data_IF_980259023767
#
_entry.id   IF_980259023767
#
_cell.length_a   1.000
_cell.length_b   1.000
_cell.length_c   1.000
_cell.angle_alpha   90.00
_cell.angle_beta   90.00
_cell.angle_gamma   90.00
#
_symmetry.space_group_name_H-M   'P 1'
#
loop_
_entity.id
_entity.type
_entity.pdbx_description
1 polymer ?
#
# COMPACT_ATOMS: atom_id res chain seq x y z
N UNK A 1 7.04 12.43 12.59
CA UNK A 1 6.81 11.55 11.33
C UNK A 1 7.28 10.02 12.26
N UNK A 2 6.60 9.16 11.33
CA UNK A 2 6.39 7.39 12.27
C UNK A 2 8.02 6.77 11.45
N UNK A 3 8.38 7.48 10.29
CA UNK A 3 9.81 6.71 9.32
C UNK A 3 10.11 7.86 8.57
N UNK A 4 11.36 8.06 8.63
CA UNK A 4 11.99 8.99 7.85
C UNK A 4 12.62 8.16 6.47
N UNK A 5 12.30 6.87 6.38
CA UNK A 5 12.55 6.19 5.23
C UNK A 5 11.79 5.04 4.86
N UNK A 6 10.93 5.14 3.49
CA UNK A 6 9.95 4.53 3.87
C UNK A 6 10.07 4.09 2.01
N UNK A 7 9.53 3.01 1.45
CA UNK A 7 9.17 2.36 0.08
C UNK A 7 7.85 3.14 -0.63
N UNK A 8 8.65 3.17 -2.00
CA UNK A 8 7.36 3.48 -2.97
C UNK A 8 6.19 3.22 -3.18
N UNK A 9 5.06 3.81 -2.77
CA UNK A 9 4.21 2.60 -2.31
C UNK A 9 3.32 2.78 -1.41
N UNK A 10 4.40 2.79 -0.56
CA UNK A 10 3.85 2.73 0.89
C UNK A 10 2.99 3.90 1.33
N UNK A 11 2.10 3.73 2.49
CA UNK A 11 0.84 4.69 2.99
C UNK A 11 1.63 5.18 4.09
N UNK A 12 2.31 6.13 3.76
CA UNK A 12 2.65 6.72 5.11
C UNK A 12 1.95 7.91 5.67
N UNK A 13 2.04 7.56 7.74
CA UNK A 13 0.93 8.52 8.43
C UNK A 13 1.88 9.71 9.33
N UNK A 14 1.39 10.91 8.41
CA UNK A 14 1.80 12.25 9.00
C UNK A 14 1.11 12.50 10.06
N UNK A 15 1.88 12.89 11.29
CA UNK A 15 1.17 13.63 11.89
C UNK A 15 2.11 14.74 12.47
N UNK A 16 1.18 16.24 12.95
CA UNK A 16 1.66 17.28 13.62
C UNK A 16 1.04 17.59 14.80
N UNK A 17 1.82 18.15 15.82
CA UNK A 17 1.57 18.72 16.96
C UNK A 17 0.84 20.47 16.42
N UNK A 18 0.15 20.46 17.29
CA UNK A 18 -0.43 21.62 16.90
C UNK A 18 -0.45 22.65 18.52
N UNK A 19 0.22 23.53 18.99
CA UNK A 19 -0.14 24.12 20.04
C UNK A 19 -1.10 25.32 20.10
N UNK A 20 -1.73 25.96 21.10
CA UNK A 20 -2.63 26.82 21.14
C UNK A 20 -1.28 27.93 22.35
N UNK A 21 -0.91 28.71 22.03
CA UNK A 21 -0.27 30.09 22.72
C UNK A 21 -1.18 31.06 22.58
N UNK A 22 -2.13 31.62 22.31
CA UNK A 22 -2.48 32.52 22.58
C UNK A 22 -4.29 32.91 22.89
N UNK A 23 -4.86 31.42 23.54
CA UNK A 23 -5.86 31.48 24.50
C UNK A 23 -7.25 31.25 23.48
N UNK A 24 -7.83 31.95 23.24
CA UNK A 24 -8.98 31.65 22.40
C UNK A 24 -9.07 32.07 20.90
N UNK A 25 -8.69 30.42 20.26
CA UNK A 25 -8.17 30.67 18.32
C UNK A 25 -9.76 30.50 17.47
N UNK A 26 -9.74 31.31 16.95
CA UNK A 26 -10.95 30.86 15.95
C UNK A 26 -10.74 29.44 15.18
N UNK A 27 -11.82 28.86 14.67
CA UNK A 27 -11.77 27.83 14.03
C UNK A 27 -10.73 27.89 13.07
N UNK A 28 -10.19 26.89 12.67
CA UNK A 28 -8.55 26.94 11.69
C UNK A 28 -8.49 25.42 10.93
N UNK A 29 -7.82 25.27 9.97
CA UNK A 29 -7.44 24.22 9.43
C UNK A 29 -5.99 24.08 9.55
N UNK A 30 -5.45 22.59 9.49
CA UNK A 30 -4.30 22.42 9.16
C UNK A 30 -3.99 21.81 7.91
N UNK A 31 -3.40 21.69 7.33
CA UNK A 31 -3.14 21.61 5.85
C UNK A 31 -1.32 20.99 5.85
N UNK A 32 -1.58 19.67 5.22
CA UNK A 32 -0.14 19.04 4.76
C UNK A 32 0.09 18.71 3.66
N UNK A 33 1.60 19.03 3.21
CA UNK A 33 2.00 19.43 1.56
C UNK A 33 3.14 18.71 1.51
N UNK A 34 3.48 18.45 0.90
CA UNK A 34 5.42 18.13 0.06
C UNK A 34 6.16 19.02 -0.83
N UNK A 35 6.72 19.21 -0.48
CA UNK A 35 8.16 20.02 -0.89
C UNK A 35 7.71 21.68 -1.11
N UNK A 36 5.77 21.87 -1.44
CA UNK A 36 5.66 23.37 -1.85
C UNK A 36 4.48 23.31 -1.10
N UNK A 37 4.27 24.85 -0.83
CA UNK A 37 3.27 25.19 -0.34
C UNK A 37 1.78 25.56 -1.24
N UNK A 38 1.27 24.59 -2.07
CA UNK A 38 0.28 24.54 -3.16
C UNK A 38 -0.24 23.23 -3.66
N UNK A 39 -1.49 23.85 -4.49
CA UNK A 39 -2.33 22.87 -4.69
C UNK A 39 -2.05 21.74 -5.16
N UNK A 40 -0.76 21.95 -5.70
CA UNK A 40 -0.57 20.16 -6.58
C UNK A 40 0.04 19.44 -5.91
N UNK A 41 0.80 20.13 -4.48
CA UNK A 41 1.71 19.38 -3.55
C UNK A 41 0.64 18.60 -2.34
N UNK A 42 -0.45 19.46 -2.25
CA UNK A 42 -1.46 19.21 -0.95
C UNK A 42 -1.67 17.79 -0.55
N UNK A 43 -1.12 17.23 0.47
CA UNK A 43 -1.25 15.63 0.65
C UNK A 43 -3.09 16.02 0.96
N UNK A 44 -2.92 16.74 2.22
CA UNK A 44 -4.75 17.40 2.39
C UNK A 44 -4.77 17.79 4.02
N UNK A 45 -6.30 18.20 4.11
CA UNK A 45 -6.62 18.97 5.65
C UNK A 45 -7.20 18.53 6.35
N UNK A 46 -7.44 19.15 7.53
CA UNK A 46 -7.74 19.08 8.71
C UNK A 46 -8.75 19.77 9.66
N UNK A 47 -10.11 19.99 9.78
CA UNK A 47 -10.35 20.92 10.18
C UNK A 47 -10.87 21.06 11.69
N UNK A 48 -10.63 22.14 12.01
CA UNK A 48 -11.02 22.08 13.90
C UNK A 48 -11.71 22.83 14.36
N UNK A 49 -12.89 23.21 15.46
CA UNK A 49 -13.86 24.02 15.15
C UNK A 49 -12.94 25.01 16.74
N UNK A 50 -12.29 24.28 17.44
CA UNK A 50 -11.59 24.91 18.38
C UNK A 50 -10.32 24.17 19.06
N UNK A 51 -9.44 24.66 19.93
CA UNK A 51 -8.06 24.24 20.45
C UNK A 51 -7.98 24.73 21.63
N UNK A 52 -7.91 23.60 23.04
CA UNK A 52 -7.96 24.43 24.15
C UNK A 52 -6.07 24.37 24.60
N UNK A 53 -5.30 22.73 24.72
CA UNK A 53 -3.97 23.28 25.15
C UNK A 53 -3.39 22.79 23.13
N UNK A 54 -3.41 21.64 23.19
CA UNK A 54 -2.72 20.87 21.70
C UNK A 54 -3.85 20.65 20.89
N UNK A 55 -3.44 20.53 19.28
CA UNK A 55 -4.54 19.41 18.73
C UNK A 55 -3.09 17.82 18.30
N UNK A 56 -3.57 17.03 17.66
CA UNK A 56 -2.87 15.78 16.93
C UNK A 56 -3.09 15.69 15.41
N UNK A 57 -3.82 16.55 14.81
CA UNK A 57 -4.14 16.30 12.64
C UNK A 57 -2.75 15.44 12.49
N UNK A 58 -3.59 14.12 12.07
CA UNK A 58 -2.96 13.17 11.38
C UNK A 58 -3.78 13.15 9.77
N UNK A 59 -2.52 12.71 8.77
CA UNK A 59 -3.03 12.43 7.54
C UNK A 59 -2.33 10.99 6.69
N UNK A 60 -2.52 10.11 6.59
CA UNK A 60 -2.27 9.51 5.27
C UNK A 60 -2.16 9.87 4.00
N UNK A 61 -0.80 9.66 3.57
CA UNK A 61 0.00 10.00 2.32
C UNK A 61 0.21 8.35 1.62
N UNK A 62 -0.01 8.25 0.70
CA UNK A 62 0.39 7.43 -0.89
C UNK A 62 1.99 8.29 -1.69
N UNK A 63 2.65 7.32 -1.20
CA UNK A 63 3.79 7.64 -1.63
C UNK A 63 4.36 7.56 -3.42
N UNK A 64 3.36 6.38 -4.20
CA UNK A 64 3.62 6.14 -5.02
C UNK A 64 3.77 7.46 -6.26
N UNK A 65 5.10 7.27 -6.79
CA UNK A 65 5.19 8.31 -7.94
C UNK A 65 6.26 9.03 -7.39
N UNK A 66 6.80 8.90 -6.06
CA UNK A 66 7.52 10.31 -5.60
C UNK A 66 8.83 9.54 -5.36
N UNK A 67 9.41 8.89 -5.97
CA UNK A 67 10.45 8.25 -4.77
C UNK A 67 11.46 9.63 -5.29
N UNK A 68 12.31 9.58 -4.05
CA UNK A 68 13.71 10.52 -3.56
C UNK A 68 13.60 11.13 -2.28
N UNK A 69 14.13 12.25 -1.79
CA UNK A 69 14.36 13.09 -0.68
C UNK A 69 12.68 13.98 -0.71
N UNK A 70 11.98 14.00 0.12
CA UNK A 70 10.90 15.19 -0.24
C UNK A 70 10.64 16.07 1.31
N UNK A 71 10.01 17.44 1.42
CA UNK A 71 10.52 17.87 2.58
C UNK A 71 8.98 17.85 3.03
N UNK A 72 8.28 17.40 3.75
CA UNK A 72 6.86 17.29 4.36
C UNK A 72 6.31 18.59 5.14
N UNK A 73 5.17 19.23 5.15
CA UNK A 73 4.93 20.57 5.62
C UNK A 73 4.02 20.44 6.13
N UNK A 74 3.42 20.52 7.32
CA UNK A 74 2.41 21.23 8.24
C UNK A 74 2.57 22.21 8.23
N UNK A 75 1.03 23.13 7.83
CA UNK A 75 0.87 24.49 8.37
C UNK A 75 -0.52 24.45 8.52
N UNK A 76 -0.62 25.94 9.75
CA UNK A 76 -2.00 26.35 9.74
C UNK A 76 -1.97 27.64 8.83
N UNK A 77 -3.37 28.10 8.45
CA UNK A 77 -3.80 29.25 7.91
C UNK A 77 -4.23 29.76 9.25
N UNK A 78 -4.18 30.65 10.41
CA UNK A 78 -4.97 31.07 10.70
C UNK A 78 -3.94 32.79 9.99
N UNK A 79 -5.57 33.81 10.05
CA UNK A 79 -5.38 35.14 9.79
C UNK A 79 -4.60 35.55 11.24
N UNK A 80 -3.24 35.23 11.20
CA UNK A 80 -2.17 35.67 12.47
C UNK A 80 -0.71 36.21 11.50
N UNK A 81 -0.64 37.37 12.43
CA UNK A 81 0.51 38.56 12.05
C UNK A 81 1.42 37.58 12.14
N UNK A 82 2.20 36.79 12.55
CA UNK A 82 3.19 35.60 12.63
C UNK A 82 3.56 34.12 11.90
N UNK A 83 3.89 34.67 10.43
CA UNK A 83 3.43 33.64 9.45
C UNK A 83 4.70 32.15 9.84
N UNK A 84 5.68 32.81 10.28
CA UNK A 84 6.76 31.85 10.47
C UNK A 84 6.18 30.52 11.89
N UNK A 85 5.63 31.29 12.86
CA UNK A 85 5.25 29.59 13.80
C UNK A 85 4.40 28.90 13.36
N UNK A 86 3.16 28.94 12.20
CA UNK A 86 1.87 28.22 12.11
C UNK A 86 2.74 27.10 10.86
N UNK A 87 4.13 26.89 10.68
CA UNK A 87 4.67 25.68 10.06
C UNK A 87 5.43 24.93 10.53
N UNK A 88 5.52 23.91 10.33
CA UNK A 88 6.55 22.91 11.14
C UNK A 88 6.51 21.72 9.51
N UNK A 89 8.11 21.59 9.54
CA UNK A 89 8.49 20.75 8.41
C UNK A 89 9.48 19.50 8.93
N UNK A 90 9.54 18.27 7.92
CA UNK A 90 10.37 17.17 8.00
C UNK A 90 10.66 16.69 7.05
N UNK A 91 11.60 16.10 6.98
CA UNK A 91 12.24 15.39 5.68
C UNK A 91 11.80 13.60 5.72
N UNK A 92 11.82 13.17 4.32
CA UNK A 92 11.52 11.30 3.98
C UNK A 92 12.42 11.81 2.99
N UNK A 93 12.47 10.41 2.83
CA UNK A 93 13.04 9.43 1.84
C UNK A 93 12.32 8.68 1.40
N UNK A 94 12.13 9.13 -0.24
CA UNK A 94 10.88 7.69 -0.56
C UNK A 94 12.30 6.64 -1.48
N UNK A 95 12.34 5.42 -0.83
CA UNK A 95 13.07 4.30 -1.98
C UNK A 95 12.43 3.93 -3.08
N UNK A 96 13.66 3.97 -4.40
CA UNK A 96 12.64 3.19 -5.13
C UNK A 96 12.09 1.92 -4.83
N UNK A 97 11.21 1.16 -5.36
CA UNK A 97 10.40 0.07 -5.78
C UNK A 97 10.24 -0.71 -6.87
N UNK A 98 10.48 0.17 -7.54
CA UNK A 98 10.20 -0.13 -9.41
C UNK A 98 10.79 -1.81 -9.43
N UNK A 99 10.29 -3.05 -10.09
CA UNK A 99 10.99 -4.18 -10.13
C UNK A 99 11.57 -3.90 -11.30
N UNK A 100 12.74 -5.34 -11.31
CA UNK A 100 14.19 -4.68 -11.79
C UNK A 100 13.72 -5.50 -13.14
N UNK A 101 14.65 -5.53 -14.11
CA UNK A 101 14.68 -6.35 -15.59
C UNK A 101 14.21 -7.80 -15.51
N UNK A 102 14.43 -8.32 -14.47
CA UNK A 102 13.93 -9.81 -13.98
C UNK A 102 12.48 -9.93 -13.79
N UNK A 103 12.41 -9.49 -12.65
CA UNK A 103 11.15 -8.79 -11.71
C UNK A 103 9.66 -8.41 -12.71
N UNK A 104 10.13 -7.38 -14.01
CA UNK A 104 9.20 -7.02 -14.81
C UNK A 104 9.35 -8.16 -15.63
N UNK A 105 9.40 -9.47 -16.39
CA UNK A 105 9.72 -10.63 -16.85
C UNK A 105 8.75 -11.67 -16.25
N UNK A 106 8.45 -11.62 -14.94
CA UNK A 106 7.05 -12.19 -14.74
C UNK A 106 5.58 -12.45 -14.80
N UNK A 107 5.17 -13.13 -15.49
CA UNK A 107 3.61 -13.35 -16.59
C UNK A 107 3.03 -14.23 -15.67
N UNK A 108 1.41 -13.92 -15.82
CA UNK A 108 0.50 -14.28 -15.66
C UNK A 108 0.42 -15.89 -16.91
N UNK A 109 0.59 -16.80 -16.80
CA UNK A 109 0.05 -17.45 -17.87
C UNK A 109 -0.85 -18.19 -18.06
N UNK A 110 -1.64 -18.46 -16.69
CA UNK A 110 -3.34 -18.87 -16.82
C UNK A 110 -4.18 -18.10 -16.22
N UNK A 111 -5.61 -17.93 -16.19
CA UNK A 111 -5.94 -17.37 -15.22
C UNK A 111 -7.90 -18.15 -15.66
N UNK A 112 -7.99 -18.12 -14.59
CA UNK A 112 -9.36 -19.32 -14.68
C UNK A 112 -10.05 -18.33 -13.40
N UNK A 113 -11.13 -16.98 -13.71
CA UNK A 113 -12.02 -16.40 -13.38
C UNK A 113 -13.30 -17.26 -13.00
N UNK A 114 -13.60 -17.54 -13.81
CA UNK A 114 -15.00 -18.66 -13.94
C UNK A 114 -15.82 -19.35 -13.10
N UNK A 115 -15.28 -19.54 -11.94
CA UNK A 115 -15.73 -20.65 -11.19
C UNK A 115 -16.63 -21.23 -11.21
N UNK A 116 -17.11 -22.53 -11.27
CA UNK A 116 -18.43 -22.87 -11.33
C UNK A 116 -19.61 -22.39 -10.27
N UNK A 117 -20.58 -22.34 -10.14
CA UNK A 117 -21.14 -21.87 -9.55
C UNK A 117 -20.92 -22.94 -8.13
N UNK A 118 -20.60 -22.11 -6.57
CA UNK A 118 -20.55 -23.43 -5.33
C UNK A 118 -18.74 -24.30 -5.60
N UNK A 119 -18.24 -24.16 -6.73
CA UNK A 119 -17.33 -24.71 -6.48
C UNK A 119 -15.52 -23.76 -6.15
N UNK A 120 -16.00 -22.80 -6.19
CA UNK A 120 -14.79 -21.97 -5.88
C UNK A 120 -12.80 -22.27 -6.00
N UNK A 121 -13.40 -22.88 -7.52
CA UNK A 121 -11.99 -23.46 -8.23
C UNK A 121 -11.04 -22.01 -9.43
N UNK A 122 -11.31 -20.68 -9.05
CA UNK A 122 -10.62 -19.71 -9.38
C UNK A 122 -9.18 -19.96 -9.19
N UNK A 123 -8.29 -20.01 -10.46
CA UNK A 123 -7.13 -19.88 -10.22
C UNK A 123 -6.20 -19.02 -10.84
N UNK A 124 -5.10 -18.59 -10.48
CA UNK A 124 -4.41 -17.93 -11.47
C UNK A 124 -2.62 -18.79 -11.56
N UNK A 125 -1.88 -19.13 -12.73
CA UNK A 125 -0.92 -19.12 -12.77
C UNK A 125 0.53 -18.32 -13.50
N UNK A 126 1.21 -18.54 -12.17
CA UNK A 126 2.52 -17.44 -12.33
C UNK A 126 3.73 -17.98 -12.37
N UNK A 127 4.65 -17.40 -13.78
CA UNK A 127 5.66 -17.81 -14.48
C UNK A 127 6.84 -17.30 -14.40
N UNK A 128 8.03 -17.64 -13.69
CA UNK A 128 8.83 -16.82 -13.99
C UNK A 128 10.16 -17.86 -15.66
N UNK A 129 10.09 -16.82 -16.60
CA UNK A 129 10.47 -17.22 -17.67
C UNK A 129 11.63 -16.88 -18.13
N UNK A 130 12.25 -16.47 -16.77
CA UNK A 130 14.06 -16.52 -16.71
C UNK A 130 14.35 -16.89 -16.40
N UNK A 131 16.10 -17.34 -16.05
CA UNK A 131 17.36 -18.06 -16.03
C UNK A 131 17.47 -18.01 -14.78
N UNK A 132 17.04 -16.75 -13.63
CA UNK A 132 17.09 -16.42 -12.38
C UNK A 132 16.24 -16.94 -11.41
N UNK A 133 16.26 -17.23 -10.46
CA UNK A 133 15.65 -17.27 -8.96
C UNK A 133 15.52 -15.67 -9.43
N UNK A 134 13.88 -15.37 -9.01
CA UNK A 134 13.00 -14.28 -8.54
C UNK A 134 12.74 -14.22 -6.99
N UNK A 135 13.13 -13.16 -6.32
CA UNK A 135 12.41 -13.27 -4.90
C UNK A 135 10.99 -12.18 -5.08
N UNK A 136 9.68 -13.28 -4.60
CA UNK A 136 8.59 -12.42 -5.04
C UNK A 136 7.84 -12.84 -3.66
N UNK A 137 8.59 -12.31 -2.15
CA UNK A 137 7.78 -11.69 -1.01
C UNK A 137 7.41 -10.60 -0.71
N UNK A 138 6.62 -11.01 0.01
CA UNK A 138 5.71 -9.60 -0.03
C UNK A 138 5.16 -9.38 -1.26
N UNK A 139 5.06 -9.92 -2.19
CA UNK A 139 4.52 -9.64 -3.67
C UNK A 139 3.17 -10.23 -3.52
N UNK A 140 2.27 -8.60 -3.86
CA UNK A 140 0.33 -9.92 -3.82
C UNK A 140 -0.05 -9.70 -5.19
N UNK A 141 -1.46 -10.69 -5.22
CA UNK A 141 -2.40 -10.35 -6.28
C UNK A 141 -3.29 -9.52 -5.90
N UNK A 142 -3.78 -8.48 -6.80
CA UNK A 142 -5.10 -7.91 -6.66
C UNK A 142 -6.35 -7.51 -7.34
N UNK A 143 -7.70 -7.74 -7.16
CA UNK A 143 -8.40 -7.24 -7.68
C UNK A 143 -8.86 -5.79 -8.19
N UNK A 144 -8.33 -4.75 -7.10
CA UNK A 144 -8.64 -3.65 -7.37
C UNK A 144 -7.34 -2.60 -7.24
N UNK A 145 -6.23 -3.10 -8.40
CA UNK A 145 -4.95 -2.39 -8.40
C UNK A 145 -5.78 -0.95 -8.91
N UNK A 146 -6.49 -0.60 -8.95
CA UNK A 146 -6.91 1.42 -9.25
C UNK A 146 -7.30 2.16 -7.48
N UNK A 147 -7.57 1.00 -6.52
CA UNK A 147 -7.69 1.29 -5.06
C UNK A 147 -6.11 1.80 -4.53
N UNK A 148 -6.14 2.32 -3.06
CA UNK A 148 -4.83 2.79 -2.55
C UNK A 148 -4.18 1.37 -1.48
N UNK A 149 -3.32 1.00 -1.77
CA UNK A 149 -2.70 0.15 -1.28
C UNK A 149 -3.39 -0.46 -0.19
N UNK A 150 -3.43 0.32 0.99
CA UNK A 150 -4.15 -0.13 2.03
C UNK A 150 -5.86 -0.21 2.11
N UNK A 151 -6.70 -0.11 0.84
CA UNK A 151 -7.83 -0.34 0.71
C UNK A 151 -8.23 -1.30 -0.27
N UNK A 152 -6.93 -1.81 -0.92
CA UNK A 152 -7.30 -3.34 -1.93
C UNK A 152 -7.20 -4.40 -1.14
N UNK A 153 -7.90 -5.37 -1.62
CA UNK A 153 -8.39 -6.64 -1.70
C UNK A 153 -7.02 -7.22 -2.09
N UNK A 154 -6.13 -8.08 -1.10
CA UNK A 154 -4.78 -8.92 -1.53
C UNK A 154 -4.96 -10.41 -1.11
N UNK A 155 -3.97 -10.79 -1.93
CA UNK A 155 -3.45 -12.47 -1.84
C UNK A 155 -2.01 -12.19 -1.54
N UNK A 156 -1.16 -12.07 -0.44
CA UNK A 156 -0.02 -11.84 -0.13
C UNK A 156 0.94 -13.02 -0.17
N UNK A 157 2.12 -12.98 -1.18
CA UNK A 157 3.27 -14.05 -1.27
C UNK A 157 4.08 -14.13 0.45
N UNK A 158 4.34 -15.23 1.24
CA UNK A 158 5.08 -15.04 2.10
C UNK A 158 6.64 -15.25 1.47
N UNK A 159 7.83 -15.04 2.27
CA UNK A 159 8.85 -14.84 2.37
C UNK A 159 9.28 -16.54 1.28
N UNK A 160 9.59 -15.95 -0.41
CA UNK A 160 9.78 -17.10 -1.41
C UNK A 160 10.40 -16.47 -2.11
N UNK A 161 10.86 -17.46 -3.25
CA UNK A 161 11.66 -17.11 -4.66
C UNK A 161 11.13 -18.39 -5.49
N UNK A 162 10.64 -17.88 -6.36
CA UNK A 162 9.75 -18.07 -7.56
C UNK A 162 11.20 -18.42 -8.44
N UNK A 163 11.32 -19.45 -8.77
CA UNK A 163 12.78 -20.59 -9.26
C UNK A 163 12.82 -20.33 -11.17
N UNK A 164 13.86 -20.05 -11.54
CA UNK A 164 14.20 -20.31 -13.03
C UNK A 164 13.12 -21.35 -13.80
N UNK A 165 12.13 -20.84 -14.54
CA UNK A 165 11.64 -21.25 -15.58
C UNK A 165 10.40 -22.36 -14.77
N UNK A 166 9.97 -21.72 -13.48
CA UNK A 166 9.02 -21.93 -12.37
C UNK A 166 7.57 -21.69 -12.69
N UNK A 167 6.16 -22.19 -12.42
CA UNK A 167 5.19 -22.00 -12.66
C UNK A 167 4.68 -22.64 -11.08
N UNK A 168 4.08 -21.33 -10.90
CA UNK A 168 3.44 -21.76 -9.28
C UNK A 168 1.93 -21.63 -9.45
N UNK A 169 1.17 -22.33 -8.97
CA UNK A 169 -0.77 -21.83 -9.19
C UNK A 169 -1.18 -21.59 -7.81
N UNK A 170 -1.93 -20.87 -7.81
CA UNK A 170 -2.45 -19.93 -7.05
C UNK A 170 -4.38 -20.35 -7.02
N UNK A 171 -4.80 -20.92 -6.35
CA UNK A 171 -6.44 -21.45 -6.12
C UNK A 171 -7.26 -20.63 -5.11
N UNK A 172 -8.17 -20.45 -5.19
CA UNK A 172 -8.62 -19.80 -3.79
C UNK A 172 -9.23 -21.67 -3.05
N UNK A 173 -9.48 -22.58 -3.82
CA UNK A 173 -9.73 -24.17 -2.69
C UNK A 173 -9.00 -24.92 -3.86
N UNK A 174 -7.94 -25.70 -3.31
CA UNK A 174 -7.01 -26.73 -3.83
C UNK A 174 -8.11 -27.93 -4.08
N UNK A 175 -8.95 -28.24 -3.24
CA UNK A 175 -9.50 -29.52 -3.51
C UNK A 175 -10.11 -29.76 -4.65
N UNK A 176 -11.41 -28.22 -4.93
CA UNK A 176 -11.76 -28.01 -6.33
C UNK A 176 -11.01 -27.56 -7.65
N UNK A 177 -9.78 -27.32 -7.43
CA UNK A 177 -8.71 -27.11 -8.20
C UNK A 177 -8.13 -28.54 -8.84
N UNK A 178 -8.05 -29.79 -7.81
CA UNK A 178 -7.44 -30.79 -8.03
C UNK A 178 -8.62 -31.43 -8.80
N UNK A 179 -10.05 -31.54 -8.36
CA UNK A 179 -11.03 -32.05 -9.13
C UNK A 179 -10.75 -31.41 -10.42
N UNK A 180 -10.83 -30.53 -10.98
CA UNK A 180 -10.85 -29.90 -12.44
C UNK A 180 -9.52 -30.05 -13.04
N UNK A 181 -8.40 -30.00 -12.58
CA UNK A 181 -6.77 -29.91 -13.43
C UNK A 181 -6.43 -31.96 -13.10
N UNK A 182 -6.92 -31.93 -12.23
CA UNK A 182 -5.79 -33.49 -11.93
C UNK A 182 -4.88 -33.47 -10.93
N UNK A 183 -4.16 -31.76 -10.95
CA UNK A 183 -3.06 -32.04 -10.35
C UNK A 183 -3.54 -30.86 -8.38
N UNK A 184 -2.08 -31.05 -7.90
CA UNK A 184 -2.62 -29.65 -6.62
C UNK A 184 -1.87 -28.78 -7.02
N UNK A 185 -2.24 -27.74 -7.02
CA UNK A 185 -1.80 -26.16 -6.76
C UNK A 185 -0.55 -25.83 -5.71
N UNK A 186 0.03 -25.01 -5.93
CA UNK A 186 1.24 -24.49 -5.11
C UNK A 186 0.91 -23.99 -4.10
N UNK A 187 -0.42 -23.61 -4.23
CA UNK A 187 -0.84 -22.26 -3.03
C UNK A 187 -2.67 -22.78 -2.80
N UNK A 188 -2.85 -22.25 -2.18
CA UNK A 188 -4.49 -21.80 -1.59
C UNK A 188 -4.56 -20.86 -0.70
N UNK A 189 -6.09 -20.19 -0.63
CA UNK A 189 -6.12 -18.67 0.00
C UNK A 189 -7.31 -19.19 0.81
N UNK A 190 -7.58 -20.40 0.71
CA UNK A 190 -9.25 -20.72 1.43
C UNK A 190 -8.56 -22.50 2.06
N UNK A 191 -8.39 -22.07 2.84
CA UNK A 191 -8.11 -23.68 4.25
C UNK A 191 -9.31 -24.87 3.71
N UNK A 192 -8.99 -25.82 2.45
CA UNK A 192 -9.35 -26.80 2.55
C UNK A 192 -8.65 -28.41 1.94
N UNK A 193 -7.11 -27.91 2.67
CA UNK A 193 -6.82 -29.25 1.89
C UNK A 193 -5.49 -29.00 2.79
N UNK A 194 -4.38 -29.89 2.28
CA UNK A 194 -3.23 -29.51 3.05
C UNK A 194 -1.91 -28.71 2.35
N UNK A 195 -2.33 -27.78 1.25
CA UNK A 195 -1.81 -27.26 0.51
C UNK A 195 -1.53 -25.54 1.24
N UNK A 196 -0.41 -25.39 1.00
CA UNK A 196 -0.28 -23.70 2.27
C UNK A 196 -0.86 -22.70 1.99
N UNK A 197 -2.01 -22.38 2.37
CA UNK A 197 -2.96 -20.83 3.11
C UNK A 197 -1.61 -19.71 2.44
N UNK A 198 -2.12 -19.17 1.55
CA UNK A 198 -1.10 -17.43 1.67
C UNK A 198 -1.94 -16.78 2.29
N UNK A 199 -1.75 -15.56 3.33
CA UNK A 199 -2.55 -14.40 3.23
C UNK A 199 -3.13 -14.13 2.84
N UNK A 200 -4.39 -13.19 3.37
CA UNK A 200 -5.75 -12.72 2.64
C UNK A 200 -6.03 -11.18 3.12
N UNK A 201 -6.18 -10.11 2.74
CA UNK A 201 -6.29 -8.68 3.49
C UNK A 201 -8.02 -8.46 2.21
N UNK A 202 -8.75 -8.18 2.90
CA UNK A 202 -10.22 -8.23 2.40
C UNK A 202 -11.22 -9.11 2.29
N UNK A 203 -12.50 -9.25 1.22
CA UNK A 203 -12.92 -9.62 1.10
C UNK A 203 -13.10 -10.51 0.12
N UNK A 204 -13.12 -11.91 -0.21
CA UNK A 204 -13.18 -12.56 -1.81
C UNK A 204 -14.36 -13.69 -1.84
#
# INVERSE_FOLDING_TARGET
MEKDVVSEGEVVKIKAKVENLSGNIPPFVVSFYYDAVDKKHLIGKRYYYSINFYRLPSIEWDTKGLVGRHNVIACISPNDLNSENNIANTSIEIINTSPDKNEKKILITELYYHAHPNIKNEYVCIHNPTYRKINISGWYITIDPWKRVDKQRKIIFPQMFLQKNESIYVTQNASAFYLETGKMPDFEYYDSCSIPDLEREGYF
#
